data_IF_829164189858
#
_entry.id   IF_829164189858
#
_cell.length_a   1.000
_cell.length_b   1.000
_cell.length_c   1.000
_cell.angle_alpha   90.00
_cell.angle_beta   90.00
_cell.angle_gamma   90.00
#
_symmetry.space_group_name_H-M   'P 1'
#
loop_
_entity.id
_entity.type
_entity.pdbx_description
1 polymer ?
#
# COMPACT_ATOMS: atom_id res chain seq x y z
N UNK A 1 1.40 -63.36 20.10
CA UNK A 1 1.24 -62.54 21.11
C UNK A 1 0.24 -61.12 20.24
N UNK A 2 -1.09 -61.27 20.83
CA UNK A 2 -2.03 -60.18 20.61
C UNK A 2 -1.74 -58.77 21.79
N UNK A 3 -2.05 -57.69 21.47
CA UNK A 3 -2.52 -56.80 22.42
C UNK A 3 -3.38 -55.61 21.92
N UNK A 4 -4.73 -55.64 21.79
CA UNK A 4 -5.29 -54.82 21.94
C UNK A 4 -5.68 -53.71 22.51
N UNK A 5 -5.48 -52.55 22.50
CA UNK A 5 -6.25 -51.73 23.57
C UNK A 5 -6.98 -50.62 22.88
N UNK A 6 -8.30 -51.05 23.81
CA UNK A 6 -9.20 -50.20 23.20
C UNK A 6 -9.45 -48.67 23.27
N UNK A 7 -10.76 -47.89 22.50
CA UNK A 7 -11.27 -46.50 22.47
C UNK A 7 -11.56 -46.16 23.72
N UNK A 8 -11.12 -44.84 23.94
CA UNK A 8 -12.22 -43.62 24.21
C UNK A 8 -12.20 -42.43 23.74
N UNK A 9 -13.36 -42.28 23.06
CA UNK A 9 -13.73 -41.12 22.05
C UNK A 9 -14.41 -40.15 22.99
N UNK A 10 -14.21 -38.85 23.73
CA UNK A 10 -15.02 -38.23 24.15
C UNK A 10 -15.64 -36.98 23.49
N UNK A 11 -16.81 -37.01 23.09
CA UNK A 11 -17.72 -36.09 22.43
C UNK A 11 -18.21 -35.07 23.14
N UNK A 12 -17.47 -33.78 23.14
CA UNK A 12 -17.92 -32.21 23.54
C UNK A 12 -18.81 -31.98 22.61
N UNK A 13 -20.22 -32.35 23.27
CA UNK A 13 -21.58 -31.77 22.44
C UNK A 13 -21.51 -30.08 22.56
N UNK A 14 -21.69 -29.25 21.53
CA UNK A 14 -22.14 -27.93 21.57
C UNK A 14 -23.39 -27.62 21.82
N UNK A 15 -23.51 -26.89 23.30
CA UNK A 15 -24.62 -26.17 23.15
C UNK A 15 -25.23 -25.07 22.76
N UNK A 16 -25.95 -24.99 21.79
CA UNK A 16 -26.81 -24.05 21.22
C UNK A 16 -28.39 -23.46 22.14
N UNK A 17 -27.70 -22.12 22.88
CA UNK A 17 -28.78 -21.96 23.28
C UNK A 17 -29.57 -20.74 22.11
N UNK A 18 -30.32 -21.34 21.48
CA UNK A 18 -31.32 -20.13 20.88
C UNK A 18 -32.48 -19.43 22.03
N UNK A 19 -32.68 -18.21 22.21
CA UNK A 19 -33.68 -17.92 22.87
C UNK A 19 -34.08 -16.06 22.38
N UNK A 20 -35.42 -16.45 22.14
CA UNK A 20 -36.30 -15.14 20.93
C UNK A 20 -36.35 -13.77 21.50
N UNK A 21 -37.41 -13.14 20.77
CA UNK A 21 -37.00 -11.90 21.07
C UNK A 21 -37.40 -10.88 21.78
N UNK A 22 -36.73 -9.73 23.14
CA UNK A 22 -38.14 -8.77 23.74
C UNK A 22 -37.70 -7.83 22.68
N UNK A 23 -38.95 -7.28 22.54
CA UNK A 23 -39.74 -6.42 22.54
C UNK A 23 -39.63 -5.42 23.34
N UNK A 24 -39.09 -4.08 23.10
CA UNK A 24 -38.98 -3.09 24.23
C UNK A 24 -38.93 -1.76 23.49
N UNK A 25 -40.66 -1.12 23.18
CA UNK A 25 -40.50 0.09 22.89
C UNK A 25 -39.83 1.09 23.88
N UNK A 26 -38.64 1.75 23.39
CA UNK A 26 -38.17 3.36 24.51
C UNK A 26 -38.54 4.11 23.62
N UNK A 27 -39.42 5.06 24.11
CA UNK A 27 -39.59 6.56 23.86
C UNK A 27 -38.35 7.32 24.44
N UNK A 28 -37.92 7.87 22.99
CA UNK A 28 -36.56 9.05 23.98
C UNK A 28 -37.58 10.13 23.74
N UNK A 29 -37.59 10.67 25.07
CA UNK A 29 -38.18 12.11 25.45
C UNK A 29 -36.91 12.80 25.80
N UNK A 30 -36.64 13.54 24.48
CA UNK A 30 -35.86 14.75 24.41
C UNK A 30 -36.20 15.87 25.75
N UNK A 31 -35.11 16.00 25.99
CA UNK A 31 -35.28 16.97 27.38
C UNK A 31 -35.31 18.42 27.01
N UNK A 32 -36.54 19.20 26.78
CA UNK A 32 -37.02 20.78 26.54
C UNK A 32 -35.92 21.41 27.26
N UNK A 33 -34.75 22.07 26.52
CA UNK A 33 -34.02 22.81 27.20
C UNK A 33 -34.60 24.29 27.37
N UNK A 34 -35.61 24.89 28.41
CA UNK A 34 -36.06 26.05 28.82
C UNK A 34 -34.94 27.21 28.54
N UNK A 35 -35.14 27.79 26.99
CA UNK A 35 -34.52 28.95 26.74
C UNK A 35 -34.99 30.79 27.30
N UNK A 36 -34.32 30.99 28.76
CA UNK A 36 -34.54 31.88 29.19
C UNK A 36 -34.03 33.31 28.62
N UNK A 37 -35.18 34.17 28.00
CA UNK A 37 -34.45 35.07 27.29
C UNK A 37 -35.62 36.40 28.06
N UNK A 38 -34.47 37.48 28.31
CA UNK A 38 -34.67 38.88 28.95
C UNK A 38 -33.64 39.60 28.96
N UNK A 39 -33.17 40.77 28.33
CA UNK A 39 -33.47 41.59 27.31
C UNK A 39 -32.32 42.59 27.27
N UNK A 40 -32.26 42.80 26.27
CA UNK A 40 -32.15 44.53 25.87
C UNK A 40 -32.75 45.13 24.42
N UNK A 41 -33.56 45.95 24.71
CA UNK A 41 -33.66 46.75 24.11
C UNK A 41 -32.77 47.61 23.75
N UNK A 42 -31.91 47.97 22.19
CA UNK A 42 -32.17 49.46 21.87
C UNK A 42 -32.07 49.47 20.85
N UNK A 43 -33.33 50.72 20.06
CA UNK A 43 -33.71 50.25 18.78
C UNK A 43 -32.44 51.29 17.62
N UNK A 44 -32.46 51.04 16.48
CA UNK A 44 -32.91 51.68 15.15
C UNK A 44 -32.02 50.95 13.97
N UNK A 45 -32.94 50.82 13.08
CA UNK A 45 -32.43 50.32 11.86
C UNK A 45 -32.37 51.76 11.05
N UNK A 46 -31.30 51.32 9.39
CA UNK A 46 -31.39 50.87 8.70
C UNK A 46 -30.38 49.73 7.62
N UNK A 47 -31.08 48.78 7.38
CA UNK A 47 -30.71 48.08 5.99
C UNK A 47 -29.25 48.37 5.71
N UNK A 48 -28.27 47.23 5.70
CA UNK A 48 -26.89 46.87 5.55
C UNK A 48 -27.08 45.93 4.29
N UNK A 49 -27.79 45.83 2.85
CA UNK A 49 -27.67 44.90 2.37
C UNK A 49 -25.67 44.38 2.12
N UNK A 50 -26.18 43.04 2.25
CA UNK A 50 -24.70 42.40 2.02
C UNK A 50 -24.06 42.28 1.03
N UNK A 51 -23.60 42.88 0.25
CA UNK A 51 -22.74 43.14 -1.15
C UNK A 51 -21.83 41.51 -0.57
N UNK A 52 -22.51 40.41 -1.51
CA UNK A 52 -21.70 39.41 -1.58
C UNK A 52 -20.03 38.82 -1.84
N UNK A 53 -19.38 39.74 -1.33
CA UNK A 53 -18.07 40.13 -1.61
C UNK A 53 -16.95 40.60 0.23
N UNK A 54 -18.26 39.76 1.33
CA UNK A 54 -16.99 39.78 2.52
C UNK A 54 -17.94 38.01 3.31
N UNK A 55 -17.13 37.43 2.71
CA UNK A 55 -17.19 36.12 3.52
C UNK A 55 -15.53 36.59 4.67
N UNK A 56 -15.66 37.79 5.08
CA UNK A 56 -15.24 37.87 6.33
C UNK A 56 -14.67 36.09 7.65
N UNK A 57 -13.61 35.90 7.38
CA UNK A 57 -13.65 34.58 8.01
C UNK A 57 -14.09 34.84 9.27
N UNK A 58 -14.90 34.51 9.78
CA UNK A 58 -15.37 34.29 11.54
C UNK A 58 -15.36 32.95 11.91
N UNK A 59 -14.09 32.33 12.02
CA UNK A 59 -13.89 31.19 12.28
C UNK A 59 -12.38 31.01 12.09
N UNK A 60 -11.65 31.60 12.86
CA UNK A 60 -10.15 31.18 13.48
C UNK A 60 -10.07 30.32 14.13
N UNK A 61 -11.13 29.16 14.13
CA UNK A 61 -10.47 27.88 14.60
C UNK A 61 -11.11 26.71 13.36
N UNK A 62 -10.76 27.19 12.45
CA UNK A 62 -11.11 25.90 11.14
C UNK A 62 -9.74 26.13 10.56
N UNK A 63 -8.74 27.12 10.66
CA UNK A 63 -7.38 27.63 9.87
C UNK A 63 -6.03 26.41 10.16
N UNK A 64 -6.40 25.15 11.37
CA UNK A 64 -5.19 24.59 11.54
C UNK A 64 -5.23 23.48 10.65
N UNK A 65 -6.45 22.98 9.51
CA UNK A 65 -6.41 21.63 9.05
C UNK A 65 -5.00 21.78 7.76
N UNK A 66 -3.78 22.15 7.91
CA UNK A 66 -3.28 22.89 6.72
C UNK A 66 -1.77 22.66 7.30
N UNK A 67 -1.39 21.27 7.80
CA UNK A 67 -0.73 20.69 8.13
C UNK A 67 -0.67 19.18 6.79
N UNK A 68 -0.26 19.97 5.78
CA UNK A 68 0.40 18.76 4.68
C UNK A 68 1.27 17.92 4.86
N UNK A 69 0.42 16.75 5.98
CA UNK A 69 1.63 15.18 6.15
C UNK A 69 2.54 15.29 5.23
N UNK A 70 3.65 15.34 5.45
CA UNK A 70 4.69 14.78 4.70
C UNK A 70 5.32 13.43 5.44
N UNK A 71 4.67 12.61 5.42
CA UNK A 71 4.90 11.26 5.95
C UNK A 71 6.13 10.66 4.86
N UNK A 72 6.93 11.11 4.54
CA UNK A 72 8.17 10.37 3.37
C UNK A 72 8.54 9.61 4.39
N UNK A 73 9.32 9.58 6.00
CA UNK A 73 10.62 8.68 6.22
C UNK A 73 11.59 8.61 5.85
N UNK A 74 12.29 8.49 6.75
CA UNK A 74 13.85 7.98 6.30
C UNK A 74 14.42 6.94 5.44
N UNK A 75 14.90 7.60 4.26
CA UNK A 75 15.87 6.85 3.30
C UNK A 75 16.49 5.33 4.20
N UNK A 76 16.03 4.09 4.19
CA UNK A 76 17.27 3.05 4.30
C UNK A 76 18.40 3.07 3.77
N UNK A 77 19.14 2.79 4.40
CA UNK A 77 20.70 2.32 4.68
C UNK A 77 21.24 1.09 3.69
N UNK A 78 20.34 0.49 4.16
CA UNK A 78 20.52 -1.17 3.53
C UNK A 78 20.11 -1.58 2.34
N UNK A 79 19.88 -0.22 1.88
CA UNK A 79 19.01 -0.51 -0.09
C UNK A 79 20.35 -0.70 -1.11
N UNK A 80 20.06 -1.64 -2.40
CA UNK A 80 20.95 -2.18 -3.35
C UNK A 80 21.01 -3.33 -2.75
N UNK A 81 21.84 -3.76 -3.78
CA UNK A 81 22.08 -5.13 -4.09
C UNK A 81 23.47 -5.68 -2.78
N UNK A 82 22.82 -6.54 -1.65
CA UNK A 82 23.43 -7.24 -0.73
C UNK A 82 24.83 -7.93 -1.21
N UNK A 83 25.94 -7.33 -0.79
CA UNK A 83 27.16 -7.86 -1.11
C UNK A 83 27.55 -9.68 -0.85
N UNK A 84 26.88 -9.83 0.66
CA UNK A 84 26.64 -11.21 1.14
C UNK A 84 26.22 -12.10 0.52
N UNK A 85 25.20 -12.15 -0.27
CA UNK A 85 24.01 -12.69 -0.41
C UNK A 85 24.09 -12.56 -2.50
N UNK A 86 24.07 -11.58 -2.92
CA UNK A 86 24.14 -10.97 -4.21
C UNK A 86 22.71 -11.53 -4.42
N UNK A 87 22.14 -10.35 -3.97
CA UNK A 87 20.20 -10.48 -3.34
C UNK A 87 19.94 -9.05 -3.65
N UNK A 88 18.86 -8.64 -3.56
CA UNK A 88 18.22 -7.24 -2.55
C UNK A 88 17.95 -7.63 -1.00
N UNK A 89 17.87 -6.25 -0.76
CA UNK A 89 17.48 -6.66 0.55
C UNK A 89 16.59 -7.14 1.60
N UNK A 90 16.77 -7.70 2.14
CA UNK A 90 15.37 -8.45 2.89
C UNK A 90 14.39 -7.32 3.38
N UNK A 91 13.05 -7.84 3.07
CA UNK A 91 11.60 -7.37 3.91
C UNK A 91 11.83 -7.05 5.38
N UNK A 92 11.49 -6.21 6.11
CA UNK A 92 11.43 -5.62 7.15
C UNK A 92 10.13 -6.82 7.81
N UNK A 93 10.42 -6.85 9.28
CA UNK A 93 8.96 -7.76 9.53
C UNK A 93 7.17 -6.86 9.28
N UNK A 94 7.17 -5.68 8.61
CA UNK A 94 6.25 -5.22 8.47
C UNK A 94 5.83 -5.46 7.51
N UNK A 95 3.91 -5.70 7.12
CA UNK A 95 3.39 -6.19 6.10
C UNK A 95 3.83 -5.08 4.46
N UNK A 96 4.00 -4.46 4.91
CA UNK A 96 4.07 -2.92 3.70
C UNK A 96 5.10 -3.18 2.89
N UNK A 97 5.91 -4.34 2.59
CA UNK A 97 6.70 -4.73 1.82
C UNK A 97 6.61 -6.05 1.33
N UNK A 98 7.21 -6.02 -0.39
CA UNK A 98 7.41 -7.32 -1.04
C UNK A 98 8.83 -7.87 -1.48
N UNK A 99 9.17 -8.59 -1.64
CA UNK A 99 10.69 -9.21 -1.85
C UNK A 99 10.89 -10.56 -2.81
N UNK A 100 11.35 -10.17 -3.42
CA UNK A 100 11.82 -11.86 -4.35
C UNK A 100 12.84 -12.26 -3.82
N UNK A 101 13.00 -12.23 -3.49
CA UNK A 101 14.65 -12.05 -2.29
C UNK A 101 14.25 -13.07 -0.93
N UNK A 102 13.16 -13.33 -0.37
CA UNK A 102 11.89 -13.69 0.65
C UNK A 102 12.19 -15.19 0.44
N UNK A 103 11.84 -15.70 1.57
CA UNK A 103 11.88 -17.08 1.32
C UNK A 103 10.36 -17.48 0.72
N UNK A 104 10.27 -18.43 -0.32
CA UNK A 104 8.87 -19.06 -0.74
C UNK A 104 7.67 -19.54 -0.11
N UNK A 105 7.77 -20.02 1.18
CA UNK A 105 7.12 -19.86 2.08
C UNK A 105 6.49 -18.93 2.95
N UNK A 106 7.02 -17.31 2.66
CA UNK A 106 6.67 -16.69 3.03
C UNK A 106 5.44 -15.80 1.85
N UNK A 107 4.47 -16.32 2.21
CA UNK A 107 3.42 -15.81 1.45
C UNK A 107 2.88 -14.10 1.75
N UNK A 108 3.27 -13.55 2.56
CA UNK A 108 3.09 -11.91 3.47
C UNK A 108 3.79 -10.86 2.30
N UNK A 109 5.57 -11.56 2.25
CA UNK A 109 6.32 -10.78 1.69
C UNK A 109 7.20 -11.18 0.52
N UNK A 110 6.99 -12.28 0.15
CA UNK A 110 7.95 -13.23 -0.83
C UNK A 110 6.63 -12.85 -2.73
N UNK A 111 7.46 -12.53 -3.47
CA UNK A 111 6.86 -12.26 -5.14
C UNK A 111 7.86 -12.94 -6.11
N UNK A 112 7.33 -13.87 -7.05
CA UNK A 112 8.14 -14.50 -7.78
C UNK A 112 8.63 -13.06 -8.33
N UNK A 113 10.16 -13.40 -9.12
CA UNK A 113 10.61 -13.10 -9.77
C UNK A 113 10.15 -12.80 -11.19
N UNK A 114 10.67 -11.67 -12.21
CA UNK A 114 10.18 -11.52 -13.52
C UNK A 114 10.84 -12.08 -14.54
N UNK A 115 10.38 -12.67 -15.97
CA UNK A 115 11.43 -13.42 -16.66
C UNK A 115 10.87 -12.29 -17.82
N UNK A 116 11.89 -11.63 -18.28
CA UNK A 116 12.05 -10.91 -19.46
C UNK A 116 12.07 -11.42 -20.68
N UNK A 117 12.69 -13.16 -20.93
CA UNK A 117 13.10 -13.69 -21.74
C UNK A 117 12.19 -15.00 -21.82
N UNK A 118 11.00 -15.18 -21.56
CA UNK A 118 10.28 -16.46 -21.30
C UNK A 118 10.43 -17.68 -22.36
N UNK A 119 10.37 -18.72 -22.02
CA UNK A 119 9.87 -19.47 -23.13
C UNK A 119 8.73 -19.08 -24.25
N UNK A 120 8.68 -19.16 -25.38
CA UNK A 120 8.07 -18.51 -26.50
C UNK A 120 7.76 -17.27 -26.78
N UNK A 121 8.83 -15.95 -25.67
CA UNK A 121 8.73 -14.75 -26.30
C UNK A 121 9.04 -14.65 -27.95
N UNK A 122 8.33 -13.87 -28.65
CA UNK A 122 8.75 -14.20 -30.04
C UNK A 122 10.48 -13.19 -30.52
N UNK A 123 10.53 -12.42 -29.80
CA UNK A 123 11.65 -11.33 -29.74
C UNK A 123 12.44 -11.31 -28.88
N UNK A 124 13.20 -11.93 -28.66
CA UNK A 124 14.26 -12.21 -27.46
C UNK A 124 15.03 -10.54 -27.27
N UNK A 125 14.89 -10.20 -26.11
CA UNK A 125 15.45 -8.82 -25.48
C UNK A 125 16.76 -9.26 -24.84
N UNK A 126 17.90 -8.10 -25.12
CA UNK A 126 19.16 -7.90 -23.94
C UNK A 126 18.54 -7.30 -23.19
N UNK A 127 19.58 -7.35 -22.03
CA UNK A 127 19.10 -7.08 -20.46
C UNK A 127 18.78 -5.41 -20.66
N UNK A 128 19.85 -4.90 -21.64
CA UNK A 128 19.52 -3.12 -21.89
C UNK A 128 18.27 -2.55 -22.48
N UNK A 129 17.70 -3.47 -23.31
CA UNK A 129 16.38 -3.31 -23.68
C UNK A 129 15.15 -3.80 -22.77
N UNK A 130 15.86 -5.01 -22.23
CA UNK A 130 14.22 -5.03 -21.27
C UNK A 130 14.40 -3.87 -19.92
N UNK A 131 15.93 -3.47 -19.65
CA UNK A 131 15.85 -2.45 -18.89
C UNK A 131 15.03 -1.04 -19.08
N UNK A 132 15.10 -0.54 -20.21
CA UNK A 132 14.68 0.57 -20.82
C UNK A 132 13.01 0.41 -21.07
N UNK A 133 12.54 -1.23 -20.95
CA UNK A 133 11.01 -1.52 -21.64
C UNK A 133 10.40 -1.23 -19.99
N UNK A 134 11.14 -1.52 -19.09
CA UNK A 134 11.03 -1.11 -17.91
C UNK A 134 11.07 -0.40 -17.25
N UNK A 135 11.72 0.88 -17.73
CA UNK A 135 11.58 2.04 -17.21
C UNK A 135 10.68 2.79 -17.99
N UNK A 136 10.25 2.48 -19.34
CA UNK A 136 8.96 2.97 -19.89
C UNK A 136 7.82 2.35 -18.95
N UNK A 137 7.73 1.32 -18.90
CA UNK A 137 6.44 0.71 -17.88
C UNK A 137 6.37 1.99 -16.74
N UNK A 138 6.96 2.15 -16.32
CA UNK A 138 7.71 2.82 -14.84
C UNK A 138 6.93 4.30 -15.22
N UNK A 139 7.47 4.53 -16.16
CA UNK A 139 7.21 6.07 -16.19
C UNK A 139 5.72 6.37 -16.77
N UNK A 140 5.50 5.38 -17.82
CA UNK A 140 3.84 5.57 -18.41
C UNK A 140 2.59 4.96 -17.06
N UNK A 141 3.48 4.39 -15.89
CA UNK A 141 2.41 3.86 -15.15
C UNK A 141 2.33 4.22 -13.99
N UNK A 142 0.82 4.98 -13.42
CA UNK A 142 0.81 5.53 -12.22
C UNK A 142 -0.12 4.67 -11.38
N UNK A 143 0.61 3.60 -10.67
CA UNK A 143 -0.31 3.19 -10.16
C UNK A 143 -0.85 4.18 -8.53
N UNK A 144 -1.94 3.78 -8.27
CA UNK A 144 -2.93 4.29 -7.08
C UNK A 144 -2.38 5.99 -6.80
N UNK A 145 -2.51 6.66 -7.85
CA UNK A 145 -1.93 8.54 -7.60
C UNK A 145 -0.80 8.30 -7.17
N UNK A 146 0.19 7.35 -7.09
CA UNK A 146 1.55 7.69 -6.57
C UNK A 146 2.69 8.18 -7.90
N UNK A 147 3.20 9.30 -7.66
CA UNK A 147 4.41 9.53 -8.84
C UNK A 147 5.67 9.07 -8.72
N UNK A 148 6.02 8.16 -9.94
CA UNK A 148 7.45 7.62 -9.91
C UNK A 148 8.33 8.49 -10.16
N UNK A 149 9.40 8.23 -9.48
CA UNK A 149 10.80 9.04 -9.49
C UNK A 149 12.05 8.32 -9.60
N UNK A 150 12.92 8.22 -10.45
CA UNK A 150 13.90 7.25 -10.75
C UNK A 150 14.88 8.07 -10.06
N UNK A 151 15.89 7.53 -9.31
CA UNK A 151 16.70 7.90 -8.20
C UNK A 151 17.86 7.75 -7.94
N UNK A 152 18.24 6.14 -9.22
CA UNK A 152 19.00 5.72 -8.90
C UNK A 152 19.30 4.88 -9.98
N UNK A 153 20.05 5.06 -11.27
CA UNK A 153 20.43 4.30 -12.70
C UNK A 153 21.53 3.82 -12.39
N UNK A 154 21.68 2.13 -12.81
CA UNK A 154 23.26 1.60 -12.78
C UNK A 154 23.04 0.86 -14.45
N UNK A 155 24.01 -0.56 -14.38
CA UNK A 155 23.87 -1.17 -15.68
C UNK A 155 22.81 -1.97 -15.44
N UNK A 156 22.79 -2.89 -14.31
CA UNK A 156 22.25 -4.11 -13.30
C UNK A 156 20.73 -3.32 -12.35
N UNK A 157 21.09 -2.86 -12.58
CA UNK A 157 19.81 -1.76 -11.16
C UNK A 157 19.39 -0.69 -11.16
N UNK A 158 17.67 -0.33 -11.10
CA UNK A 158 17.47 0.65 -10.84
C UNK A 158 16.00 0.61 -9.83
N UNK A 159 17.01 2.22 -8.99
CA UNK A 159 16.11 2.54 -7.81
C UNK A 159 15.24 3.52 -8.38
N UNK A 160 13.86 3.45 -7.91
CA UNK A 160 12.54 3.99 -8.35
C UNK A 160 11.41 4.78 -7.06
N UNK A 161 11.48 5.72 -6.19
CA UNK A 161 10.42 5.99 -5.31
C UNK A 161 9.18 6.28 -5.73
N UNK A 162 8.37 6.06 -5.29
CA UNK A 162 6.94 5.91 -4.98
C UNK A 162 6.52 6.99 -4.63
N UNK A 163 6.37 8.21 -4.66
CA UNK A 163 5.86 9.59 -3.84
C UNK A 163 3.89 9.28 -3.75
N UNK A 164 3.62 9.43 -2.84
CA UNK A 164 1.67 9.42 -2.32
C UNK A 164 1.16 10.98 -3.20
N UNK A 165 0.72 11.27 -3.33
CA UNK A 165 -0.17 12.32 -3.69
C UNK A 165 -0.61 13.38 -3.21
N UNK A 166 -1.27 12.58 -1.84
CA UNK A 166 -1.91 13.02 -0.21
C UNK A 166 -1.57 13.16 0.51
N UNK A 167 -0.51 12.48 1.26
CA UNK A 167 -0.44 12.16 2.54
C UNK A 167 1.58 12.22 2.40
N UNK A 168 2.07 12.59 0.89
CA UNK A 168 3.73 12.32 1.12
C UNK A 168 4.30 11.19 1.36
N UNK A 169 3.42 10.05 1.45
CA UNK A 169 4.20 8.95 2.07
C UNK A 169 5.41 8.56 0.80
N UNK A 170 6.28 8.25 0.75
CA UNK A 170 7.53 7.25 0.00
C UNK A 170 7.51 6.06 0.27
N UNK A 171 8.01 5.29 -1.03
CA UNK A 171 7.63 3.76 -1.43
C UNK A 171 9.35 3.42 -1.94
N UNK A 172 10.41 2.48 -1.63
CA UNK A 172 11.36 2.66 -2.01
C UNK A 172 11.08 1.01 -3.04
N UNK A 173 11.46 1.39 -4.63
CA UNK A 173 10.70 0.20 -5.14
C UNK A 173 12.38 -0.03 -6.07
N UNK A 174 13.11 -1.28 -5.68
CA UNK A 174 14.20 -1.26 -6.44
C UNK A 174 13.86 -2.82 -7.40
N UNK A 175 14.93 -2.81 -8.57
CA UNK A 175 15.11 -3.89 -9.47
C UNK A 175 16.35 -4.12 -9.83
N UNK A 176 17.12 -5.51 -10.03
CA UNK A 176 17.77 -5.80 -10.35
C UNK A 176 18.35 -7.07 -11.15
N UNK A 177 18.80 -7.24 -12.26
CA UNK A 177 19.67 -8.04 -13.14
C UNK A 177 20.48 -8.72 -13.01
N UNK A 178 20.31 -9.68 -12.18
CA UNK A 178 21.03 -10.44 -11.55
C UNK A 178 22.35 -10.88 -13.00
N UNK A 179 23.76 -10.69 -13.13
CA UNK A 179 24.67 -11.35 -14.24
C UNK A 179 24.58 -12.70 -13.61
N UNK A 180 24.25 -13.51 -15.20
CA UNK A 180 24.56 -14.61 -14.86
C UNK A 180 23.34 -16.05 -14.32
N UNK A 181 22.69 -15.04 -13.66
CA UNK A 181 21.14 -15.68 -13.73
C UNK A 181 20.22 -16.18 -14.81
N UNK A 182 20.44 -15.91 -16.25
CA UNK A 182 19.50 -15.71 -17.14
C UNK A 182 18.82 -14.70 -17.11
N UNK A 183 17.69 -14.23 -17.90
CA UNK A 183 16.58 -13.59 -18.08
C UNK A 183 15.78 -12.86 -17.21
N UNK A 184 16.18 -12.69 -15.77
CA UNK A 184 15.74 -12.86 -14.78
C UNK A 184 15.73 -11.48 -14.08
N UNK A 185 14.49 -10.57 -13.66
CA UNK A 185 14.22 -9.83 -12.70
C UNK A 185 14.23 -10.25 -11.59
N UNK A 186 14.86 -9.48 -10.54
CA UNK A 186 14.64 -9.69 -8.70
C UNK A 186 14.05 -8.03 -8.48
N UNK A 187 13.54 -7.73 -7.79
CA UNK A 187 12.53 -6.86 -7.56
C UNK A 187 12.20 -6.99 -5.83
N UNK A 188 12.48 -5.50 -5.71
CA UNK A 188 11.44 -5.29 -4.01
C UNK A 188 10.74 -4.17 -3.99
N UNK A 189 9.53 -3.89 -3.17
CA UNK A 189 8.81 -2.94 -3.11
C UNK A 189 8.27 -2.78 -1.64
N UNK A 190 9.22 -1.79 -0.95
CA UNK A 190 8.71 -1.73 0.72
C UNK A 190 8.79 0.24 1.00
N UNK A 191 7.31 0.08 1.71
CA UNK A 191 7.38 1.70 2.29
C UNK A 191 7.87 2.06 3.56
N UNK A 192 9.08 3.48 3.41
CA UNK A 192 9.82 3.86 4.20
C UNK A 192 9.25 3.84 5.72
N UNK A 193 7.65 4.13 5.76
CA UNK A 193 7.24 4.21 7.23
C UNK A 193 5.77 3.89 6.93
N UNK A 194 5.11 3.52 8.55
CA UNK A 194 4.08 2.73 8.59
C UNK A 194 4.43 1.10 8.44
N UNK A 195 3.14 0.47 9.29
CA UNK A 195 3.26 -0.91 9.14
C UNK A 195 2.41 -1.57 8.60
N UNK A 196 1.08 -1.17 8.12
CA UNK A 196 0.46 -1.57 6.84
C UNK A 196 -0.20 -0.46 6.08
N UNK A 197 -0.02 -1.04 4.58
CA UNK A 197 -0.08 -0.50 3.36
C UNK A 197 -1.70 -0.75 2.39
N UNK A 198 -2.13 -1.51 2.81
CA UNK A 198 -3.71 -1.92 2.45
C UNK A 198 -3.06 -2.25 0.70
N UNK A 199 -1.96 -3.35 0.81
CA UNK A 199 -1.36 -4.18 -0.40
C UNK A 199 -1.02 -3.10 -1.18
N UNK A 200 -1.19 -1.96 -0.78
CA UNK A 200 -0.17 -0.83 -1.89
C UNK A 200 1.00 -1.27 -2.70
N UNK A 201 2.17 -1.79 -1.80
CA UNK A 201 3.31 -2.18 -2.55
C UNK A 201 3.26 -3.61 -3.74
N UNK A 202 1.90 -4.40 -3.24
CA UNK A 202 1.60 -5.85 -4.10
C UNK A 202 1.01 -4.98 -5.42
N UNK A 203 -0.29 -4.43 -4.99
CA UNK A 203 -0.68 -3.92 -6.15
C UNK A 203 -0.13 -3.11 -7.11
N UNK A 204 0.98 -2.25 -7.00
CA UNK A 204 2.01 -1.34 -7.33
C UNK A 204 2.98 -2.56 -8.76
N UNK A 205 3.22 -3.76 -7.91
CA UNK A 205 4.16 -4.43 -8.40
C UNK A 205 3.23 -5.37 -9.39
N UNK A 206 1.66 -5.82 -9.42
CA UNK A 206 1.18 -6.43 -10.26
C UNK A 206 0.84 -5.68 -11.06
N UNK A 207 0.48 -3.93 -10.84
CA UNK A 207 0.28 -3.19 -12.34
C UNK A 207 0.98 -3.03 -13.09
N UNK A 208 2.71 -2.68 -12.53
CA UNK A 208 4.33 -2.95 -13.23
C UNK A 208 3.71 -4.56 -14.50
N UNK A 209 3.30 -5.61 -13.67
CA UNK A 209 3.49 -6.86 -13.64
C UNK A 209 2.56 -7.04 -15.07
N UNK A 210 1.55 -6.32 -14.98
CA UNK A 210 0.59 -6.11 -16.08
C UNK A 210 0.66 -5.94 -17.45
N UNK A 211 1.58 -4.31 -17.55
CA UNK A 211 2.01 -3.81 -18.34
C UNK A 211 3.39 -4.30 -18.73
N UNK A 212 4.14 -5.13 -18.27
CA UNK A 212 5.57 -5.72 -18.72
C UNK A 212 5.07 -6.83 -19.90
N UNK A 213 3.53 -7.69 -19.08
CA UNK A 213 3.30 -9.04 -20.02
C UNK A 213 2.67 -8.57 -21.03
N UNK A 214 2.54 -7.47 -21.25
CA UNK A 214 2.42 -6.91 -23.18
C UNK A 214 3.26 -6.61 -23.60
N UNK A 215 3.91 -6.67 -22.95
CA UNK A 215 5.78 -6.25 -24.09
C UNK A 215 6.43 -7.72 -23.79
N UNK A 216 5.50 -9.13 -23.54
CA UNK A 216 6.02 -10.28 -23.69
C UNK A 216 7.15 -10.43 -21.79
N UNK A 217 6.92 -9.75 -21.50
CA UNK A 217 7.50 -11.05 -19.95
C UNK A 217 6.48 -11.53 -19.39
N UNK A 218 6.98 -12.58 -18.12
CA UNK A 218 5.90 -13.61 -17.66
C UNK A 218 6.63 -13.28 -16.11
N UNK A 219 5.80 -13.82 -15.57
CA UNK A 219 5.83 -13.71 -13.63
C UNK A 219 6.88 -15.24 -14.05
N UNK A 220 7.78 -15.63 -13.43
CA UNK A 220 8.30 -16.97 -12.85
C UNK A 220 7.33 -17.92 -11.86
N UNK A 221 6.94 -19.25 -12.37
CA UNK A 221 6.24 -19.88 -11.44
C UNK A 221 6.57 -20.33 -10.65
N UNK A 222 6.26 -20.46 -9.27
CA UNK A 222 6.63 -20.46 -7.75
C UNK A 222 6.22 -22.31 -8.47
N UNK A 223 7.44 -22.73 -8.58
CA UNK A 223 7.36 -24.76 -8.37
C UNK A 223 6.88 -25.24 -6.87
#
# INVERSE_FOLDING_TARGET
MASSSSSSTTFCTLKFHSKTPINSNKTFSLPRILHMKQQEEDNNNPTHQINRRQLILRSSELATIGAIFNLSGKKPEYLGVQKSSSALALCPATKNCVSTSENVGDLIHYAPPWNYNPEGRKSPVSREEAMEELIEVIESTRPDKFTPRIVERKEDYVRVEYQSSILGFVDDVEFWFPPGKGPIVEYRSASRLGNFDFDVNRKRIKALRQELEKKGWASQDTI
#
